data_IF_915174693012
#
_entry.id   IF_915174693012
#
_cell.length_a   1.000
_cell.length_b   1.000
_cell.length_c   1.000
_cell.angle_alpha   90.00
_cell.angle_beta   90.00
_cell.angle_gamma   90.00
#
_symmetry.space_group_name_H-M   'P 1'
#
loop_
_entity.id
_entity.type
_entity.pdbx_description
1 polymer ?
#
# COMPACT_ATOMS: atom_id res chain seq x y z
N UNK A 1 21.79 -10.60 -30.73
CA UNK A 1 21.68 -9.55 -29.89
C UNK A 1 20.82 -10.55 -28.70
N UNK A 2 20.70 -9.79 -27.44
CA UNK A 2 19.97 -10.33 -26.74
C UNK A 2 18.36 -9.58 -26.64
N UNK A 3 17.19 -10.72 -26.86
CA UNK A 3 16.33 -10.44 -27.05
C UNK A 3 16.05 -9.00 -26.39
N UNK A 4 16.20 -9.17 -24.54
CA UNK A 4 16.55 -8.59 -23.95
C UNK A 4 17.34 -7.42 -23.06
N UNK A 5 18.00 -6.18 -22.93
CA UNK A 5 19.10 -5.95 -22.60
C UNK A 5 19.17 -6.34 -20.66
N UNK A 6 20.18 -6.50 -20.21
CA UNK A 6 20.36 -6.58 -18.50
C UNK A 6 20.32 -5.36 -17.85
N UNK A 7 19.40 -4.90 -16.97
CA UNK A 7 19.27 -3.51 -16.91
C UNK A 7 19.68 -3.72 -15.17
N UNK A 8 21.56 -3.63 -14.74
CA UNK A 8 22.21 -3.42 -14.08
C UNK A 8 22.19 -2.19 -12.74
N UNK A 9 21.26 -1.15 -13.22
CA UNK A 9 21.14 0.03 -12.51
C UNK A 9 20.34 0.03 -10.74
N UNK A 10 19.52 -1.05 -10.49
CA UNK A 10 19.10 -1.46 -9.09
C UNK A 10 20.18 -2.16 -8.59
N UNK A 11 21.39 -1.53 -8.30
CA UNK A 11 22.49 -2.59 -7.69
C UNK A 11 22.66 -1.30 -6.47
N UNK A 12 23.09 -1.43 -5.10
CA UNK A 12 23.56 -0.82 -4.09
C UNK A 12 24.98 0.44 -5.18
N UNK A 13 24.56 1.74 -4.39
CA UNK A 13 25.12 3.31 -5.29
C UNK A 13 24.48 3.26 -6.57
N UNK A 14 23.37 2.20 -7.28
CA UNK A 14 23.32 2.44 -8.48
C UNK A 14 24.52 2.24 -9.37
N UNK A 15 24.44 3.38 -10.62
CA UNK A 15 25.30 3.15 -11.66
C UNK A 15 26.56 3.42 -11.39
N UNK A 16 27.37 4.10 -9.98
CA UNK A 16 28.79 4.32 -9.33
C UNK A 16 29.29 3.27 -8.51
N UNK A 17 28.04 2.17 -8.14
CA UNK A 17 28.37 1.39 -7.52
C UNK A 17 28.97 0.03 -7.99
N UNK A 18 30.13 -0.73 -7.31
CA UNK A 18 30.59 -2.33 -7.84
C UNK A 18 29.43 -3.28 -8.44
N UNK A 19 29.72 -3.90 -9.80
CA UNK A 19 28.94 -4.59 -10.16
C UNK A 19 28.55 -6.12 -9.22
N UNK A 20 29.97 -6.20 -8.94
CA UNK A 20 29.82 -7.51 -7.90
C UNK A 20 30.45 -7.16 -6.42
N UNK A 21 29.22 -7.65 -5.41
CA UNK A 21 29.66 -7.73 -4.09
C UNK A 21 29.69 -8.55 -3.27
N UNK A 22 30.66 -8.80 -2.45
CA UNK A 22 30.11 -9.93 -1.26
C UNK A 22 28.73 -9.77 -0.73
N UNK A 23 28.11 -10.77 0.06
CA UNK A 23 26.97 -10.83 0.58
C UNK A 23 26.87 -9.94 2.00
N UNK A 24 28.05 -9.93 2.46
CA UNK A 24 28.00 -9.37 3.73
C UNK A 24 28.34 -7.59 3.33
N UNK A 25 29.06 -7.14 2.27
CA UNK A 25 29.18 -5.79 1.92
C UNK A 25 27.56 -5.43 1.09
N UNK A 26 27.02 -6.08 0.76
CA UNK A 26 25.46 -6.42 -0.06
C UNK A 26 24.50 -6.05 1.33
N UNK A 27 24.56 -6.59 2.70
CA UNK A 27 23.79 -6.10 4.14
C UNK A 27 24.41 -5.16 4.42
N UNK A 28 25.63 -4.75 4.42
CA UNK A 28 26.13 -3.68 5.30
C UNK A 28 25.96 -2.19 4.46
N UNK A 29 25.69 -2.05 3.35
CA UNK A 29 24.63 -1.15 2.53
C UNK A 29 23.22 -1.25 2.82
N UNK A 30 23.03 -2.16 2.92
CA UNK A 30 21.07 -2.16 3.12
C UNK A 30 21.25 -1.23 4.78
N UNK A 31 21.92 -1.54 5.41
CA UNK A 31 21.83 -1.00 7.06
C UNK A 31 22.35 0.02 7.66
N UNK A 32 23.31 1.01 6.33
CA UNK A 32 23.50 1.87 6.76
C UNK A 32 23.05 2.86 6.00
N UNK A 33 23.21 2.69 4.82
CA UNK A 33 23.31 3.85 3.48
C UNK A 33 22.13 3.96 2.73
N UNK A 34 21.21 2.62 2.40
CA UNK A 34 19.99 2.31 1.30
C UNK A 34 18.98 3.10 1.36
N UNK A 35 18.51 3.79 0.73
CA UNK A 35 17.33 4.82 0.67
C UNK A 35 15.95 4.10 0.90
N UNK A 36 14.65 4.68 0.90
CA UNK A 36 13.35 3.94 1.38
C UNK A 36 12.96 3.37 0.10
N UNK A 37 13.56 4.24 -1.04
CA UNK A 37 12.93 3.59 -1.84
C UNK A 37 13.40 2.10 -2.56
N UNK A 38 14.67 1.84 -1.79
CA UNK A 38 15.38 0.58 -2.64
C UNK A 38 14.57 -0.59 -2.05
N UNK A 39 14.60 -0.72 -0.59
CA UNK A 39 13.45 -1.43 0.20
C UNK A 39 12.43 -1.49 -0.72
N UNK A 40 11.89 -0.58 -1.23
CA UNK A 40 10.53 -1.05 -2.70
C UNK A 40 10.96 -1.82 -3.58
N UNK A 41 12.07 -1.42 -4.11
CA UNK A 41 12.88 -1.77 -5.39
C UNK A 41 12.96 -3.59 -4.96
N UNK A 42 13.47 -4.17 -3.34
CA UNK A 42 13.42 -5.13 -3.04
C UNK A 42 12.26 -6.45 -2.57
N UNK A 43 11.34 -5.33 -2.68
CA UNK A 43 9.98 -6.45 -2.68
C UNK A 43 9.97 -7.10 -3.63
N UNK A 44 10.14 -7.02 -4.97
CA UNK A 44 10.09 -8.08 -6.27
C UNK A 44 11.81 -8.77 -6.62
N UNK A 45 13.02 -8.67 -5.42
CA UNK A 45 13.97 -9.41 -5.56
C UNK A 45 13.80 -10.88 -5.54
N UNK A 46 14.60 -11.34 -6.15
CA UNK A 46 14.72 -13.17 -6.02
C UNK A 46 15.73 -13.45 -7.50
N UNK A 47 16.30 -14.36 -6.51
CA UNK A 47 17.58 -15.60 -7.01
C UNK A 47 16.86 -16.01 -8.06
N UNK A 48 17.54 -15.67 -9.78
CA UNK A 48 16.71 -16.30 -10.91
C UNK A 48 17.68 -16.67 -11.12
N UNK A 49 19.46 -16.59 -11.09
CA UNK A 49 20.53 -17.14 -11.42
C UNK A 49 21.56 -17.67 -11.45
N UNK A 50 22.48 -18.11 -11.27
CA UNK A 50 23.58 -18.33 -10.33
C UNK A 50 23.47 -19.68 -8.89
N UNK A 51 24.36 -19.73 -8.23
CA UNK A 51 24.36 -20.36 -7.10
C UNK A 51 23.40 -19.71 -6.23
N UNK A 52 22.65 -20.97 -5.75
CA UNK A 52 21.00 -21.21 -5.53
C UNK A 52 21.22 -20.95 -4.32
N UNK A 53 22.02 -21.38 -2.89
CA UNK A 53 22.37 -20.83 -1.91
C UNK A 53 22.84 -19.50 -1.74
N UNK A 54 23.54 -18.85 -2.39
CA UNK A 54 24.30 -17.77 -2.38
C UNK A 54 22.60 -16.91 -2.40
N UNK A 55 21.90 -17.31 -3.29
CA UNK A 55 20.70 -16.55 -3.98
C UNK A 55 19.82 -16.60 -2.84
N UNK A 56 19.67 -17.81 -2.27
CA UNK A 56 18.71 -17.87 -0.43
C UNK A 56 19.20 -17.19 0.82
N UNK A 57 20.77 -17.32 0.46
CA UNK A 57 20.93 -16.59 1.99
C UNK A 57 21.39 -14.72 1.18
N UNK A 58 21.16 -14.25 0.36
CA UNK A 58 20.84 -13.19 -0.39
C UNK A 58 19.61 -12.65 0.09
N UNK A 59 18.16 -13.41 -0.06
CA UNK A 59 17.13 -13.27 -0.22
C UNK A 59 17.18 -13.00 1.45
N UNK A 60 17.45 -14.08 2.15
CA UNK A 60 16.93 -14.24 3.66
C UNK A 60 17.64 -12.92 4.45
N UNK A 61 18.99 -12.25 3.87
CA UNK A 61 19.71 -11.54 4.55
C UNK A 61 19.30 -10.23 4.27
N UNK A 62 18.36 -9.96 3.30
CA UNK A 62 17.68 -8.66 2.80
C UNK A 62 16.58 -8.60 3.41
N UNK A 63 15.53 -9.99 3.59
CA UNK A 63 14.26 -9.21 4.43
C UNK A 63 13.98 -8.68 5.69
N UNK A 64 14.57 -8.86 6.47
CA UNK A 64 14.49 -8.03 7.46
C UNK A 64 14.28 -6.50 7.36
N UNK A 65 15.27 -6.12 6.69
CA UNK A 65 15.55 -4.38 6.02
C UNK A 65 14.24 -4.09 5.37
N UNK A 66 13.80 -5.20 4.51
CA UNK A 66 12.64 -4.66 3.47
C UNK A 66 11.33 -4.58 4.53
N UNK A 67 11.07 -5.71 5.60
CA UNK A 67 9.76 -5.69 6.29
C UNK A 67 9.94 -4.55 7.85
N UNK A 68 11.25 -4.51 7.92
CA UNK A 68 11.45 -2.84 8.59
C UNK A 68 11.22 -1.75 8.28
N UNK A 69 11.53 -1.54 6.84
CA UNK A 69 11.87 0.17 6.26
C UNK A 69 10.95 0.59 7.12
N UNK A 70 9.47 0.59 7.11
CA UNK A 70 8.15 1.21 7.30
C UNK A 70 8.31 2.37 8.87
N UNK A 71 9.44 1.55 9.35
CA UNK A 71 10.35 2.42 10.85
C UNK A 71 10.47 3.56 10.70
N UNK A 72 11.30 3.92 9.16
CA UNK A 72 11.93 4.65 9.08
C UNK A 72 11.33 6.22 9.27
N UNK A 73 11.89 7.31 9.75
CA UNK A 73 11.72 8.30 9.93
C UNK A 73 11.16 8.73 8.53
N UNK A 74 9.59 9.32 8.71
CA UNK A 74 9.36 10.18 7.53
C UNK A 74 9.11 8.85 6.03
N UNK A 75 9.27 7.55 5.96
CA UNK A 75 9.17 6.60 5.18
C UNK A 75 8.07 6.63 4.24
N UNK A 76 6.62 6.39 4.70
CA UNK A 76 5.13 7.40 3.69
C UNK A 76 5.47 8.30 2.88
N UNK A 77 5.86 9.23 3.40
CA UNK A 77 6.16 10.41 2.67
C UNK A 77 7.58 10.93 1.84
N UNK A 78 8.43 9.77 1.72
CA UNK A 78 9.71 9.55 1.14
C UNK A 78 9.22 8.76 -0.03
N UNK A 79 8.49 7.68 0.06
CA UNK A 79 7.69 6.84 -1.10
C UNK A 79 6.79 8.23 -1.80
N UNK A 80 6.35 8.74 -0.98
CA UNK A 80 5.40 9.69 -1.80
C UNK A 80 6.18 10.77 -2.70
N UNK A 81 6.95 11.22 -2.30
CA UNK A 81 8.02 12.05 -2.99
C UNK A 81 8.41 10.98 -4.03
N UNK A 82 9.27 10.52 -3.86
CA UNK A 82 9.80 9.53 -4.98
C UNK A 82 9.08 9.18 -6.10
N UNK A 83 7.81 9.15 -5.52
CA UNK A 83 6.32 9.04 -6.82
C UNK A 83 6.43 10.18 -7.63
N UNK A 84 6.29 11.14 -7.10
CA UNK A 84 5.92 12.57 -7.37
C UNK A 84 7.44 12.63 -8.46
N UNK A 85 8.40 12.43 -8.03
CA UNK A 85 9.98 12.45 -8.51
C UNK A 85 9.73 11.93 -10.03
N UNK A 86 9.44 10.57 -9.93
CA UNK A 86 8.92 9.76 -11.16
C UNK A 86 8.33 10.61 -12.06
N UNK A 87 7.46 10.87 -11.41
CA UNK A 87 5.99 11.31 -11.91
C UNK A 87 6.35 12.54 -13.35
N UNK A 88 7.28 13.34 -12.41
CA UNK A 88 7.44 15.09 -13.14
C UNK A 88 9.06 14.67 -13.91
N UNK A 89 9.90 13.88 -13.86
CA UNK A 89 10.79 13.04 -14.42
C UNK A 89 10.84 12.45 -15.98
N UNK A 90 9.56 12.24 -15.94
CA UNK A 90 9.27 11.47 -16.77
C UNK A 90 7.90 12.14 -17.83
N UNK A 91 7.68 13.52 -17.27
CA UNK A 91 6.87 13.87 -18.53
C UNK A 91 7.27 14.28 -19.79
N UNK A 92 6.27 14.08 -21.38
CA UNK A 92 7.01 14.30 -22.38
C UNK A 92 7.00 15.57 -22.55
N UNK A 93 8.14 15.84 -23.37
CA UNK A 93 8.31 17.04 -24.14
C UNK A 93 7.34 17.17 -24.94
N UNK A 94 6.16 18.27 -24.66
CA UNK A 94 4.96 18.52 -25.45
C UNK A 94 4.38 16.76 -26.24
N UNK A 95 2.91 17.34 -26.65
CA UNK A 95 2.43 16.31 -27.14
C UNK A 95 1.90 15.75 -26.11
N UNK A 96 0.85 14.29 -26.54
CA UNK A 96 -0.09 13.72 -25.61
C UNK A 96 0.36 12.77 -24.49
N UNK A 97 0.34 12.01 -23.61
CA UNK A 97 0.37 11.24 -22.73
C UNK A 97 -0.08 10.50 -22.87
N UNK A 98 1.01 9.10 -23.81
CA UNK A 98 0.32 8.16 -23.98
C UNK A 98 1.57 7.04 -23.11
N UNK A 99 2.23 7.44 -22.20
CA UNK A 99 2.78 6.56 -21.07
C UNK A 99 1.93 5.55 -20.41
N UNK A 100 1.69 4.42 -20.89
CA UNK A 100 1.05 3.26 -19.69
C UNK A 100 1.80 3.30 -18.78
N UNK A 101 3.12 3.33 -17.98
CA UNK A 101 3.82 2.76 -17.48
C UNK A 101 3.93 3.94 -16.34
N UNK A 102 4.83 4.97 -16.53
CA UNK A 102 5.35 5.99 -15.91
C UNK A 102 4.35 7.27 -15.63
N UNK A 103 3.38 6.90 -16.44
CA UNK A 103 2.68 8.43 -16.64
C UNK A 103 1.33 8.57 -15.72
N UNK A 104 0.61 9.55 -14.87
CA UNK A 104 -0.40 9.27 -14.00
C UNK A 104 -1.63 8.65 -14.56
N UNK A 105 -1.89 7.36 -13.29
CA UNK A 105 -2.99 6.57 -13.78
C UNK A 105 -1.81 5.21 -14.24
N UNK A 106 -1.13 5.68 -14.75
CA UNK A 106 -0.36 3.69 -15.19
C UNK A 106 0.23 2.81 -14.18
N UNK A 107 0.82 2.20 -14.87
CA UNK A 107 1.07 0.82 -13.78
C UNK A 107 1.75 1.19 -12.50
N UNK A 108 2.73 2.49 -12.80
CA UNK A 108 3.63 2.27 -11.59
C UNK A 108 2.49 3.12 -10.87
N UNK A 109 1.62 3.74 -10.54
CA UNK A 109 0.06 4.11 -9.62
C UNK A 109 -0.26 3.17 -8.59
N UNK A 110 -0.50 1.94 -9.64
CA UNK A 110 -0.79 0.29 -9.05
C UNK A 110 0.05 0.15 -8.66
N UNK A 111 1.75 -0.45 -8.47
CA UNK A 111 2.80 -1.36 -7.95
C UNK A 111 2.63 -0.21 -6.80
N UNK A 112 3.08 1.15 -6.74
CA UNK A 112 3.37 1.87 -5.69
C UNK A 112 2.29 1.84 -4.08
N UNK A 113 1.11 1.59 -4.79
CA UNK A 113 0.26 1.70 -4.11
C UNK A 113 0.55 0.17 -3.30
N UNK A 114 0.41 -0.93 -4.03
CA UNK A 114 0.60 -2.27 -3.55
C UNK A 114 1.29 -1.99 -2.86
N UNK A 115 2.64 -1.53 -3.45
CA UNK A 115 3.88 -1.87 -2.64
C UNK A 115 4.06 -1.02 -1.27
N UNK A 116 3.33 0.01 -1.22
CA UNK A 116 3.55 0.82 0.18
C UNK A 116 2.75 0.54 1.49
N UNK A 117 1.49 -0.57 1.09
CA UNK A 117 0.51 -1.25 1.70
C UNK A 117 1.24 -1.96 2.07
N UNK A 118 2.17 -3.04 1.14
CA UNK A 118 3.25 -4.12 1.66
C UNK A 118 3.58 -3.79 3.05
N UNK A 119 4.89 -2.97 2.35
CA UNK A 119 5.72 -2.41 3.49
C UNK A 119 5.40 -1.71 4.76
N UNK A 120 3.91 -0.48 4.74
CA UNK A 120 3.22 -0.68 6.00
C UNK A 120 2.79 -2.02 6.69
N UNK A 121 2.28 -2.91 6.23
CA UNK A 121 1.68 -3.38 7.03
C UNK A 121 2.47 -5.22 7.19
N UNK A 122 3.32 -5.33 5.58
CA UNK A 122 3.61 -6.44 5.94
C UNK A 122 4.81 -6.93 6.59
N UNK A 123 5.36 -6.11 7.95
CA UNK A 123 6.11 -6.05 9.09
C UNK A 123 4.89 -6.65 10.37
N UNK A 124 4.36 -6.50 10.44
CA UNK A 124 3.14 -7.45 11.11
C UNK A 124 2.06 -8.44 10.39
N UNK A 125 1.87 -8.41 9.40
CA UNK A 125 1.12 -9.63 8.72
C UNK A 125 1.83 -10.21 7.41
N UNK A 126 2.93 -11.07 7.63
CA UNK A 126 3.60 -12.16 6.88
C UNK A 126 2.45 -12.67 5.67
N UNK A 127 1.26 -12.59 5.87
CA UNK A 127 0.76 -13.39 4.44
C UNK A 127 0.48 -12.25 3.09
N UNK A 128 1.11 -11.01 3.70
CA UNK A 128 1.34 -9.91 2.61
C UNK A 128 2.73 -9.73 1.82
N UNK A 129 3.42 -10.19 2.63
CA UNK A 129 4.89 -11.27 1.71
C UNK A 129 4.99 -11.87 0.85
N UNK A 130 4.53 -11.48 -0.48
CA UNK A 130 4.36 -12.01 -1.71
C UNK A 130 5.24 -10.86 -3.07
N UNK A 131 5.23 -11.83 -4.13
CA UNK A 131 6.12 -10.86 -5.22
C UNK A 131 5.46 -10.34 -6.21
N UNK A 132 4.10 -10.99 -6.69
CA UNK A 132 3.56 -10.45 -7.67
C UNK A 132 2.30 -9.94 -6.81
N UNK A 133 2.31 -8.78 -7.85
CA UNK A 133 1.11 -7.36 -7.38
C UNK A 133 0.19 -8.07 -7.31
N UNK A 134 -0.60 -9.13 -8.55
CA UNK A 134 -2.28 -9.24 -8.34
C UNK A 134 -2.22 -10.12 -6.61
N UNK A 135 -1.01 -10.86 -6.47
CA UNK A 135 -1.56 -11.65 -5.48
C UNK A 135 -1.12 -11.05 -3.97
N UNK A 136 -0.37 -9.68 -4.15
CA UNK A 136 -0.26 -8.87 -3.11
C UNK A 136 -1.70 -8.31 -2.54
N UNK A 137 -1.92 -7.78 -3.96
CA UNK A 137 -3.38 -7.12 -3.93
C UNK A 137 -4.39 -7.99 -3.53
N UNK A 138 -5.04 -9.42 -3.75
CA UNK A 138 -5.40 -10.10 -2.91
C UNK A 138 -5.21 -10.45 -1.23
N UNK A 139 -3.95 -10.63 -1.33
CA UNK A 139 -3.69 -10.78 -0.05
C UNK A 139 -4.19 -9.23 0.64
N UNK A 140 -3.63 -8.09 0.48
CA UNK A 140 -4.13 -6.77 0.85
C UNK A 140 -6.16 -6.59 0.88
N UNK A 141 -6.45 -7.46 0.38
CA UNK A 141 -7.89 -7.38 0.41
C UNK A 141 -8.34 -7.76 1.41
N UNK A 142 -7.76 -9.78 1.21
CA UNK A 142 -8.13 -10.51 2.36
C UNK A 142 -7.58 -9.99 3.69
N UNK A 143 -6.50 -9.47 4.13
CA UNK A 143 -6.24 -8.76 4.95
C UNK A 143 -7.02 -7.56 5.56
N UNK A 144 -7.85 -6.93 4.88
CA UNK A 144 -9.04 -5.71 5.07
C UNK A 144 -8.43 -4.54 4.70
N UNK A 145 -6.91 -4.61 4.00
CA UNK A 145 -6.10 -3.42 4.09
C UNK A 145 -6.91 -2.50 3.01
N UNK A 146 -7.17 -3.16 2.10
CA UNK A 146 -7.61 -2.50 0.98
C UNK A 146 -9.69 -2.80 0.82
N UNK A 147 -10.48 -1.93 0.28
CA UNK A 147 -11.75 -3.01 -0.24
C UNK A 147 -11.76 -3.96 -0.98
N UNK A 148 -12.41 -4.75 -1.09
CA UNK A 148 -13.04 -5.54 -2.08
C UNK A 148 -13.23 -5.04 -3.80
N UNK A 149 -13.53 -4.05 -3.67
CA UNK A 149 -14.56 -3.40 -4.56
C UNK A 149 -13.16 -2.62 -5.27
N UNK A 150 -12.32 -1.90 -4.22
CA UNK A 150 -10.94 -1.46 -4.88
C UNK A 150 -10.15 -2.11 -5.63
N UNK A 151 -9.96 -3.06 -4.29
CA UNK A 151 -8.82 -4.39 -4.96
C UNK A 151 -9.72 -4.86 -6.82
N UNK A 152 -10.51 -5.08 -6.36
CA UNK A 152 -10.84 -6.10 -7.99
C UNK A 152 -10.82 -4.72 -8.86
N UNK A 153 -11.26 -3.78 -8.76
CA UNK A 153 -11.06 -2.37 -9.17
C UNK A 153 -9.69 -2.05 -10.17
N UNK A 154 -8.63 -2.53 -9.39
CA UNK A 154 -7.28 -1.85 -9.18
C UNK A 154 -6.94 -2.93 -10.21
N UNK A 155 -7.40 -4.38 -9.68
CA UNK A 155 -6.85 -5.73 -10.29
C UNK A 155 -6.95 -5.66 -11.75
N UNK A 156 -8.51 -5.46 -12.41
CA UNK A 156 -8.90 -5.03 -13.43
C UNK A 156 -7.80 -4.32 -14.04
N UNK A 157 -7.85 -3.11 -13.48
CA UNK A 157 -7.25 -1.76 -14.44
C UNK A 157 -5.84 -2.28 -14.41
N UNK A 158 -4.85 -2.74 -13.51
CA UNK A 158 -3.61 -3.25 -13.71
C UNK A 158 -3.48 -4.68 -15.22
N UNK A 159 -4.52 -5.45 -14.96
CA UNK A 159 -4.21 -6.76 -15.64
C UNK A 159 -4.76 -5.74 -17.72
N UNK A 160 -5.91 -4.77 -17.21
CA UNK A 160 -6.04 -3.78 -18.92
C UNK A 160 -4.60 -3.41 -18.81
N UNK A 161 -3.94 -2.58 -18.01
CA UNK A 161 -2.67 -1.86 -18.47
C UNK A 161 -1.90 -2.51 -18.79
N UNK A 162 -1.35 -3.64 -18.31
CA UNK A 162 -0.54 -4.86 -18.52
C UNK A 162 -0.70 -5.39 -20.19
N UNK A 163 -1.49 -5.64 -20.15
CA UNK A 163 -1.94 -6.10 -21.61
C UNK A 163 -1.53 -5.18 -23.04
N UNK A 164 -2.02 -3.77 -22.34
CA UNK A 164 -2.05 -3.14 -23.22
C UNK A 164 -0.26 -2.78 -23.92
N UNK A 165 0.54 -2.57 -22.19
CA UNK A 165 2.04 -2.43 -22.69
C UNK A 165 2.83 -3.74 -23.15
N UNK A 166 2.39 -4.89 -23.10
CA UNK A 166 2.13 -6.11 -23.66
C UNK A 166 2.66 -6.90 -24.98
N UNK A 167 0.95 -6.20 -25.92
CA UNK A 167 0.61 -5.61 -26.62
C UNK A 167 1.26 -5.05 -27.94
N UNK A 168 1.38 -3.76 -26.80
CA UNK A 168 2.63 -2.65 -27.84
C UNK A 168 4.31 -2.74 -27.70
N UNK A 169 4.55 -3.57 -26.99
CA UNK A 169 5.92 -4.36 -26.95
C UNK A 169 5.58 -5.10 -28.24
N UNK A 170 5.09 -6.13 -28.31
CA UNK A 170 5.27 -7.23 -28.66
C UNK A 170 5.07 -7.07 -30.64
N UNK A 171 4.30 -6.14 -30.79
CA UNK A 171 4.24 -5.13 -32.14
C UNK A 171 5.05 -4.98 -32.99
N UNK A 172 6.53 -4.95 -32.62
CA UNK A 172 7.60 -4.72 -33.09
C UNK A 172 9.20 -5.28 -32.19
N UNK A 173 8.81 -5.91 -31.15
CA UNK A 173 9.56 -6.14 -30.56
C UNK A 173 10.43 -5.60 -29.67
N UNK A 174 9.85 -4.46 -29.07
CA UNK A 174 10.72 -2.91 -28.76
C UNK A 174 9.93 -3.21 -27.39
N UNK A 175 11.12 -2.71 -26.46
CA UNK A 175 10.85 -2.51 -24.98
C UNK A 175 10.33 -0.69 -25.41
N UNK A 176 8.99 -1.03 -25.18
CA UNK A 176 8.28 0.22 -24.97
C UNK A 176 7.33 0.22 -23.98
N UNK A 177 7.18 1.60 -23.55
CA UNK A 177 6.06 1.61 -22.51
C UNK A 177 5.05 2.79 -22.75
N UNK A 178 4.61 3.30 -24.00
CA UNK A 178 4.01 4.25 -24.44
C UNK A 178 3.12 3.19 -25.86
N UNK A 179 2.02 3.83 -25.55
CA UNK A 179 1.36 3.79 -26.67
C UNK A 179 1.50 4.46 -28.11
N UNK A 180 1.42 3.23 -29.11
CA UNK A 180 1.68 4.20 -30.63
C UNK A 180 1.13 5.55 -30.83
N UNK A 181 1.63 5.95 -31.73
CA UNK A 181 1.24 7.43 -31.65
C UNK A 181 0.46 7.61 -33.11
N UNK A 182 0.93 6.81 -34.48
CA UNK A 182 0.08 6.08 -35.71
C UNK A 182 -0.82 5.59 -35.06
N UNK A 183 -2.26 6.10 -35.79
CA UNK A 183 -3.40 5.31 -35.77
C UNK A 183 -3.58 4.04 -36.50
N UNK A 184 -2.87 4.06 -37.27
CA UNK A 184 -2.55 2.21 -37.65
C UNK A 184 -2.32 1.23 -36.97
N UNK A 185 -0.99 1.86 -36.29
CA UNK A 185 -0.50 1.09 -34.80
C UNK A 185 -1.44 1.12 -34.39
N UNK A 186 -2.49 2.06 -33.33
CA UNK A 186 -3.12 1.90 -32.44
C UNK A 186 -4.16 1.27 -32.67
N UNK A 187 -4.86 1.00 -33.93
CA UNK A 187 -5.91 0.08 -34.31
C UNK A 187 -5.21 -1.31 -34.39
N UNK A 188 -3.62 -1.74 -34.69
CA UNK A 188 -3.80 -3.05 -34.35
C UNK A 188 -3.13 -3.45 -33.56
N UNK A 189 -2.88 -2.77 -31.90
CA UNK A 189 -3.27 -3.07 -31.02
C UNK A 189 -4.33 -2.82 -30.17
N UNK A 190 -5.48 -2.48 -30.50
CA UNK A 190 -6.58 -2.64 -30.45
C UNK A 190 -7.27 -3.91 -30.50
N UNK A 191 -7.20 -4.13 -31.65
CA UNK A 191 -7.84 -5.30 -32.53
C UNK A 191 -7.00 -6.79 -31.62
N UNK A 192 -5.97 -6.60 -31.17
CA UNK A 192 -5.44 -7.38 -30.39
C UNK A 192 -6.32 -7.42 -28.88
N UNK A 193 -6.53 -6.53 -28.68
CA UNK A 193 -7.31 -6.65 -27.57
C UNK A 193 -8.84 -6.32 -26.61
N UNK A 194 -9.52 -6.60 -28.37
CA UNK A 194 -10.75 -6.19 -28.12
C UNK A 194 -11.66 -7.05 -27.76
N UNK A 195 -11.10 -8.21 -26.96
CA UNK A 195 -12.08 -8.93 -25.99
C UNK A 195 -11.89 -8.83 -24.74
N UNK A 196 -10.73 -8.01 -24.68
CA UNK A 196 -10.40 -7.86 -23.06
C UNK A 196 -10.72 -6.38 -22.69
N UNK A 197 -11.19 -5.20 -23.49
CA UNK A 197 -11.02 -3.94 -22.82
C UNK A 197 -12.81 -3.97 -23.62
N UNK A 198 -13.59 -3.19 -22.35
CA UNK A 198 -14.95 -2.80 -23.34
C UNK A 198 -15.05 -1.86 -24.52
N UNK A 199 -16.46 -2.07 -25.10
CA UNK A 199 -16.53 -1.28 -26.58
C UNK A 199 -16.45 -0.02 -25.96
N UNK A 200 -15.13 0.97 -26.34
CA UNK A 200 -15.43 2.54 -26.21
C UNK A 200 -15.78 2.79 -27.36
N UNK A 201 -15.54 3.81 -27.78
CA UNK A 201 -15.62 4.76 -29.26
C UNK A 201 -14.21 4.25 -29.85
N UNK A 202 -12.99 4.78 -29.33
CA UNK A 202 -11.59 4.32 -29.28
C UNK A 202 -10.64 3.63 -28.20
N UNK A 203 -9.94 2.69 -28.54
CA UNK A 203 -8.52 1.97 -27.47
C UNK A 203 -8.00 3.42 -26.79
N UNK A 204 -8.20 4.79 -27.31
CA UNK A 204 -7.27 6.02 -27.09
C UNK A 204 -8.21 6.44 -25.86
N UNK A 205 -9.91 6.58 -25.81
CA UNK A 205 -10.66 7.16 -25.13
C UNK A 205 -11.05 5.62 -23.83
N UNK A 206 -10.77 4.51 -24.47
CA UNK A 206 -10.89 3.74 -22.94
C UNK A 206 -9.15 3.69 -22.60
N UNK A 207 -8.30 3.85 -22.74
CA UNK A 207 -7.00 4.13 -22.45
C UNK A 207 -7.49 4.95 -21.30
N UNK A 208 -7.26 6.55 -21.49
CA UNK A 208 -8.08 7.71 -20.87
C UNK A 208 -9.05 7.56 -19.87
N UNK A 209 -9.98 6.62 -19.22
CA UNK A 209 -10.91 6.02 -19.14
C UNK A 209 -10.10 5.20 -17.73
N UNK A 210 -9.55 4.58 -18.31
CA UNK A 210 -8.66 3.34 -17.71
C UNK A 210 -7.52 4.61 -16.56
N UNK A 211 -6.62 5.23 -17.42
CA UNK A 211 -5.52 6.02 -16.55
C UNK A 211 -6.59 6.64 -15.28
N UNK A 212 -8.00 7.57 -15.71
CA UNK A 212 -8.84 7.98 -14.82
C UNK A 212 -9.16 7.43 -13.60
N UNK A 213 -9.60 6.22 -13.64
CA UNK A 213 -10.04 5.29 -13.00
C UNK A 213 -8.89 4.99 -11.77
N UNK A 214 -7.58 4.26 -12.12
CA UNK A 214 -6.29 4.01 -11.76
C UNK A 214 -6.16 5.43 -10.83
N UNK A 215 -5.92 6.79 -11.60
CA UNK A 215 -5.52 7.53 -10.81
C UNK A 215 -6.31 7.90 -9.46
N UNK A 216 -7.57 8.24 -9.36
CA UNK A 216 -8.76 8.17 -8.88
C UNK A 216 -8.27 7.27 -7.26
N UNK A 217 -8.25 5.60 -7.59
CA UNK A 217 -8.09 4.59 -6.20
C UNK A 217 -7.07 5.12 -6.14
N UNK A 218 -5.44 5.57 -7.13
CA UNK A 218 -4.50 5.64 -6.36
C UNK A 218 -4.29 6.92 -5.41
N UNK A 219 -4.94 8.16 -5.71
CA UNK A 219 -4.88 8.92 -4.81
C UNK A 219 -5.98 8.81 -3.69
N UNK A 220 -6.80 8.14 -3.79
CA UNK A 220 -7.63 7.79 -2.36
C UNK A 220 -6.80 6.84 -1.60
N UNK A 221 -6.22 5.68 -1.83
CA UNK A 221 -5.28 4.65 -1.16
C UNK A 221 -3.98 5.19 -0.60
N UNK A 222 -3.36 5.36 -1.54
CA UNK A 222 -1.78 5.79 -1.48
C UNK A 222 -1.43 7.09 -0.88
N UNK A 223 -2.53 8.21 -0.70
CA UNK A 223 -2.40 9.14 -0.35
C UNK A 223 -3.00 9.13 1.33
N UNK A 224 -3.66 7.67 1.97
CA UNK A 224 -4.78 7.88 2.90
C UNK A 224 -3.73 8.47 4.06
N UNK A 225 -3.99 9.60 5.18
CA UNK A 225 -3.29 10.04 6.13
C UNK A 225 -2.53 8.98 7.12
N UNK A 226 -3.87 8.13 7.21
CA UNK A 226 -3.49 6.58 7.98
C UNK A 226 -2.37 6.16 7.59
N UNK A 227 -2.08 5.87 6.61
CA UNK A 227 -0.51 5.09 6.34
C UNK A 227 0.29 5.65 7.13
N UNK A 228 0.81 7.11 7.67
CA UNK A 228 1.78 7.42 7.80
C UNK A 228 2.09 7.34 9.25
N UNK A 229 1.08 7.26 10.33
CA UNK A 229 0.59 6.63 11.22
C UNK A 229 0.87 5.14 11.64
N UNK A 230 -0.14 4.49 10.94
CA UNK A 230 0.51 3.18 10.83
C UNK A 230 1.77 2.54 10.43
N UNK A 231 2.52 3.12 9.78
CA UNK A 231 4.24 3.13 9.75
C UNK A 231 4.94 3.90 11.34
N UNK A 232 4.52 4.43 11.63
CA UNK A 232 5.10 5.17 12.39
C UNK A 232 4.95 4.28 13.80
N UNK A 233 3.72 3.14 13.91
CA UNK A 233 3.80 2.49 14.79
C UNK A 233 4.55 1.21 14.87
N UNK A 234 4.93 0.90 16.46
CA UNK A 234 6.71 -0.49 16.43
C UNK A 234 5.57 -1.50 16.15
N UNK A 235 6.15 -2.54 16.19
CA UNK A 235 5.52 -3.66 16.13
C UNK A 235 5.68 -3.96 18.19
N UNK A 236 6.29 -3.69 18.74
CA UNK A 236 6.48 -3.87 19.82
C UNK A 236 5.21 -3.03 20.49
N UNK A 237 4.93 -1.72 20.12
CA UNK A 237 3.51 -1.23 20.55
C UNK A 237 2.31 -2.04 20.48
N UNK A 238 2.14 -3.73 19.43
CA UNK A 238 1.33 -3.69 19.37
C UNK A 238 1.40 -5.25 20.17
N UNK A 239 2.48 -5.44 20.73
CA UNK A 239 2.90 -6.65 21.66
C UNK A 239 3.31 -6.28 23.19
N UNK A 240 3.11 -5.01 23.42
CA UNK A 240 3.32 -4.04 24.71
C UNK A 240 3.42 -5.60 25.84
N UNK A 241 3.95 -5.66 26.76
CA UNK A 241 3.68 -5.90 27.76
C UNK A 241 2.31 -5.61 28.88
N UNK A 242 0.93 -6.28 29.54
CA UNK A 242 0.43 -5.75 30.09
C UNK A 242 0.63 -4.73 30.84
N UNK A 243 1.51 -4.64 31.54
CA UNK A 243 1.48 -3.69 31.99
C UNK A 243 2.53 -1.96 31.37
N UNK A 244 3.18 -1.73 30.57
CA UNK A 244 3.53 -1.22 29.36
C UNK A 244 2.17 -0.74 28.29
N UNK A 245 1.34 -1.72 28.30
CA UNK A 245 0.39 -0.62 27.69
C UNK A 245 -0.80 -0.61 28.94
N UNK A 246 -0.80 -0.78 29.96
CA UNK A 246 -1.90 0.26 30.78
C UNK A 246 -1.31 1.69 30.82
N UNK A 247 0.46 1.49 31.04
CA UNK A 247 0.81 2.84 31.57
C UNK A 247 0.71 4.11 30.44
N UNK A 248 0.68 3.12 29.17
CA UNK A 248 0.68 4.04 28.08
C UNK A 248 -1.13 4.40 27.80
N UNK A 249 -1.69 3.69 27.82
CA UNK A 249 -3.10 4.20 28.05
C UNK A 249 -3.63 5.33 29.13
N UNK A 250 -3.23 4.94 30.03
CA UNK A 250 -3.08 6.06 31.70
C UNK A 250 -1.87 7.60 30.62
N UNK A 251 -1.22 7.19 29.84
CA UNK A 251 -0.66 8.24 29.51
C UNK A 251 -1.88 9.09 28.36
N UNK A 252 -2.13 8.55 27.81
CA UNK A 252 -2.89 9.14 26.56
C UNK A 252 -4.36 9.60 27.08
N UNK A 253 -4.66 9.38 28.45
CA UNK A 253 -5.98 9.97 28.94
C UNK A 253 -6.81 8.83 29.38
N UNK A 254 -7.14 7.30 29.61
CA UNK A 254 -7.58 7.33 29.86
C UNK A 254 -7.50 6.46 31.51
N UNK A 255 -9.15 6.61 32.37
CA UNK A 255 -8.64 6.59 33.91
C UNK A 255 -9.06 5.18 34.13
N UNK A 256 -9.46 4.47 33.13
CA UNK A 256 -9.48 3.09 33.92
C UNK A 256 -8.71 1.72 32.16
N UNK A 257 -7.57 2.10 32.40
CA UNK A 257 -6.24 1.33 31.52
C UNK A 257 -6.66 -0.23 31.43
N UNK A 258 -7.32 -0.71 32.48
CA UNK A 258 -7.35 -2.16 32.45
C UNK A 258 -9.17 -2.18 31.85
N UNK A 259 -10.38 -1.29 31.90
CA UNK A 259 -11.27 -1.57 31.44
C UNK A 259 -11.26 -0.96 29.64
N UNK A 260 -10.03 -0.14 29.46
CA UNK A 260 -9.60 0.07 27.90
C UNK A 260 -8.95 -0.98 27.06
N UNK A 261 -8.39 -1.75 28.01
CA UNK A 261 -7.56 -3.32 27.65
C UNK A 261 -8.44 -4.00 26.85
N UNK A 262 -9.60 -4.24 27.85
CA UNK A 262 -10.44 -5.11 27.94
C UNK A 262 -11.55 -5.12 26.15
N UNK A 263 -12.13 -3.52 26.12
CA UNK A 263 -12.45 -3.23 25.09
C UNK A 263 -11.66 -3.32 23.99
N UNK A 264 -10.29 -2.93 24.06
CA UNK A 264 -9.21 -3.56 22.84
C UNK A 264 -9.27 -4.52 22.59
N UNK A 265 -9.17 -5.88 23.43
CA UNK A 265 -8.85 -7.29 23.02
C UNK A 265 -10.42 -7.72 22.27
N UNK A 266 -11.59 -7.18 23.05
CA UNK A 266 -12.98 -7.07 22.30
C UNK A 266 -13.13 -6.90 20.97
N UNK A 267 -12.60 -6.14 20.67
CA UNK A 267 -12.70 -5.07 19.09
C UNK A 267 -11.66 -5.95 18.20
N UNK A 268 -10.67 -6.66 19.11
CA UNK A 268 -9.33 -7.14 18.42
C UNK A 268 -9.83 -8.94 18.15
N UNK A 269 -10.34 -8.83 18.75
CA UNK A 269 -10.46 -11.00 18.70
C UNK A 269 -11.37 -11.22 17.29
N UNK A 270 -10.52 -12.52 16.92
CA UNK A 270 -11.01 -13.25 15.75
C UNK A 270 -10.63 -13.01 14.64
N UNK A 271 -10.99 -13.85 13.41
CA UNK A 271 -10.33 -13.76 12.28
C UNK A 271 -11.15 -13.08 11.23
N UNK A 272 -12.09 -12.35 11.80
CA UNK A 272 -12.64 -11.67 10.76
C UNK A 272 -12.27 -10.82 10.20
N UNK A 273 -12.73 -9.88 8.67
CA UNK A 273 -12.89 -8.93 8.14
C UNK A 273 -12.13 -7.82 9.26
N UNK A 274 -13.23 -7.62 9.63
CA UNK A 274 -14.13 -6.76 10.79
C UNK A 274 -12.66 -6.69 11.90
N UNK A 275 -12.20 -7.77 12.86
CA UNK A 275 -10.97 -7.60 13.37
C UNK A 275 -9.84 -7.16 12.79
N UNK A 276 -9.84 -7.72 11.62
CA UNK A 276 -8.24 -6.83 11.15
C UNK A 276 -8.43 -5.80 10.97
N UNK A 277 -9.19 -4.89 10.03
CA UNK A 277 -9.55 -3.87 9.94
C UNK A 277 -9.48 -2.87 11.16
N UNK A 278 -10.03 -3.56 12.27
CA UNK A 278 -10.25 -2.74 13.43
C UNK A 278 -8.61 -2.88 14.72
N UNK A 279 -7.84 -4.13 14.13
CA UNK A 279 -6.68 -3.93 14.88
C UNK A 279 -5.79 -2.83 14.18
N UNK A 280 -5.72 -2.84 12.50
CA UNK A 280 -4.97 -1.85 11.76
C UNK A 280 -5.87 -0.35 12.21
N UNK A 281 -6.40 -0.11 12.48
CA UNK A 281 -7.34 1.26 13.03
C UNK A 281 -7.03 1.79 14.72
N UNK A 282 -7.09 0.85 15.03
CA UNK A 282 -7.25 1.06 16.63
C UNK A 282 -6.17 1.91 17.46
N UNK A 283 -4.94 2.30 17.14
CA UNK A 283 -4.45 2.74 17.40
C UNK A 283 -4.54 4.17 17.27
N UNK A 284 -4.51 4.90 16.34
CA UNK A 284 -5.01 5.42 15.80
C UNK A 284 -6.44 5.98 16.69
N UNK A 285 -7.33 5.05 16.46
CA UNK A 285 -8.96 5.85 17.09
C UNK A 285 -8.45 5.64 19.23
N UNK A 286 -7.80 5.18 19.30
CA UNK A 286 -7.30 5.17 20.72
C UNK A 286 -6.52 6.67 21.22
N UNK A 287 -5.73 6.92 20.22
CA UNK A 287 -5.29 8.50 20.31
C UNK A 287 -6.16 9.43 20.43
N UNK A 288 -7.44 9.58 19.13
CA UNK A 288 -8.56 10.14 19.12
C UNK A 288 -9.47 10.51 19.82
N UNK A 289 -9.60 9.38 20.62
CA UNK A 289 -10.59 9.10 21.59
C UNK A 289 -9.52 9.70 23.17
N UNK A 290 -8.61 8.91 23.30
CA UNK A 290 -7.99 10.16 24.49
C UNK A 290 -8.09 11.28 24.42
N UNK A 291 -7.82 11.86 23.56
CA UNK A 291 -8.10 13.24 23.34
C UNK A 291 -9.29 14.16 23.13
N UNK A 292 -10.16 13.11 23.90
CA UNK A 292 -11.28 13.52 24.00
C UNK A 292 -11.63 13.69 26.03
N UNK A 293 -12.83 14.30 26.32
CA UNK A 293 -13.68 14.39 27.48
C UNK A 293 -13.50 13.60 28.92
N UNK A 294 -14.46 12.50 27.80
CA UNK A 294 -14.09 10.90 28.69
C UNK A 294 -13.77 9.82 27.31
N UNK A 295 -12.03 9.34 27.71
CA UNK A 295 -12.36 8.32 27.05
C UNK A 295 -12.72 7.24 26.99
N UNK A 296 -12.61 6.55 28.51
CA UNK A 296 -13.14 5.15 28.72
C UNK A 296 -14.88 5.38 28.20
N UNK A 297 -15.59 6.25 28.34
CA UNK A 297 -16.89 6.19 27.91
C UNK A 297 -16.90 6.26 26.54
N UNK A 298 -16.07 6.89 25.48
CA UNK A 298 -15.82 6.97 24.56
C UNK A 298 -15.19 6.03 23.63
N UNK A 299 -14.57 4.95 24.29
CA UNK A 299 -13.77 3.32 23.96
C UNK A 299 -14.84 2.75 24.17
N UNK A 300 -15.64 2.37 25.24
CA UNK A 300 -16.38 1.98 25.52
C UNK A 300 -17.92 1.48 24.37
N UNK A 301 -18.00 3.21 24.17
CA UNK A 301 -19.54 3.52 23.07
C UNK A 301 -18.61 3.42 21.80
N UNK A 302 -17.38 3.17 21.46
CA UNK A 302 -16.79 3.00 20.33
C UNK A 302 -17.05 1.24 19.80
N UNK A 303 -16.85 0.77 21.10
CA UNK A 303 -16.63 -0.74 20.96
C UNK A 303 -18.43 -1.29 20.86
N UNK A 304 -19.03 -0.45 21.60
CA UNK A 304 -20.77 -1.16 21.41
C UNK A 304 -21.54 -0.94 19.89
N UNK A 305 -21.04 0.32 19.24
CA UNK A 305 -20.91 1.29 18.21
C UNK A 305 -20.43 -0.30 17.32
N UNK A 306 -19.61 -0.72 17.34
CA UNK A 306 -18.55 -1.58 16.18
C UNK A 306 -19.41 -2.73 16.54
N UNK A 307 -19.67 -3.39 17.58
CA UNK A 307 -20.47 -4.62 18.02
C UNK A 307 -21.90 -4.35 16.80
N UNK A 308 -22.59 -3.32 17.00
CA UNK A 308 -23.65 -3.04 15.96
C UNK A 308 -24.15 -3.10 14.89
N UNK A 309 -22.76 -2.27 14.61
CA UNK A 309 -23.34 -1.77 12.70
C UNK A 309 -21.61 -2.56 12.40
N UNK A 310 -20.74 -3.07 12.93
CA UNK A 310 -19.72 -3.36 12.40
C UNK A 310 -19.23 -4.09 11.53
N UNK A 311 -20.43 -5.20 10.93
CA UNK A 311 -20.58 -5.86 9.85
C UNK A 311 -20.73 -5.12 8.62
N UNK A 312 -21.42 -4.13 9.05
CA UNK A 312 -22.22 -3.29 7.52
C UNK A 312 -20.82 -2.50 6.97
N UNK A 313 -21.35 -2.83 5.62
CA UNK A 313 -19.71 -2.60 4.78
C UNK A 313 -19.16 -0.77 4.66
N UNK A 314 -20.16 -0.13 4.86
CA UNK A 314 -20.44 1.70 4.94
C UNK A 314 -19.72 1.93 5.88
N UNK A 315 -20.07 1.50 7.03
CA UNK A 315 -19.51 1.68 8.05
C UNK A 315 -17.56 0.82 8.42
N UNK A 316 -17.20 0.14 7.99
CA UNK A 316 -15.87 -0.60 8.09
C UNK A 316 -14.71 0.60 6.85
N UNK A 317 -15.66 1.11 5.64
CA UNK A 317 -15.38 1.88 4.96
C UNK A 317 -15.32 2.96 5.27
N UNK A 318 -16.00 3.71 6.18
CA UNK A 318 -16.34 5.23 6.49
C UNK A 318 -14.69 4.93 7.68
N UNK A 319 -14.63 3.63 8.43
CA UNK A 319 -13.81 4.20 9.34
C UNK A 319 -11.91 4.06 8.17
N UNK A 320 -11.86 3.18 7.35
CA UNK A 320 -10.82 3.23 7.07
C UNK A 320 -10.28 4.48 5.49
N UNK A 321 -11.42 4.67 5.25
CA UNK A 321 -11.16 5.14 4.02
C UNK A 321 -11.29 7.15 4.02
N UNK A 322 -12.00 7.51 5.51
CA UNK A 322 -12.51 8.87 5.63
C UNK A 322 -11.79 9.40 6.82
N UNK A 323 -10.74 9.39 7.32
CA UNK A 323 -10.19 9.78 8.74
C UNK A 323 -11.05 11.18 9.40
N UNK A 324 -11.72 12.12 8.53
CA UNK A 324 -11.94 13.28 9.23
C UNK A 324 -13.56 12.71 9.66
N UNK A 325 -14.32 11.76 8.94
CA UNK A 325 -15.09 11.12 9.88
C UNK A 325 -14.80 10.26 11.19
N UNK A 326 -14.23 9.21 10.73
CA UNK A 326 -13.74 8.70 11.98
C UNK A 326 -12.97 9.36 12.70
N UNK A 327 -12.51 10.34 12.96
CA UNK A 327 -12.07 11.42 14.06
C UNK A 327 -13.02 12.09 14.30
N UNK A 328 -13.76 12.45 13.61
CA UNK A 328 -15.41 13.40 14.29
C UNK A 328 -16.47 12.55 15.19
N UNK A 329 -16.49 11.23 14.26
CA UNK A 329 -16.84 10.16 15.47
C UNK A 329 -16.32 9.49 17.10
N UNK A 330 -14.91 9.73 16.29
CA UNK A 330 -14.19 9.38 18.32
C UNK A 330 -14.80 10.59 19.07
N UNK A 331 -14.35 11.71 18.55
CA UNK A 331 -14.69 13.23 18.98
C UNK A 331 -16.48 13.30 19.75
N UNK A 332 -17.21 12.68 18.99
CA UNK A 332 -18.64 12.49 19.54
C UNK A 332 -18.81 11.48 20.49
N UNK A 333 -18.50 10.44 20.40
CA UNK A 333 -18.02 9.10 21.04
C UNK A 333 -17.81 9.29 22.40
N UNK A 334 -16.82 10.17 22.53
CA UNK A 334 -15.61 10.65 24.06
C UNK A 334 -16.23 11.78 24.72
N UNK A 335 -17.37 12.69 23.18
CA UNK A 335 -17.83 14.19 24.42
C UNK A 335 -19.20 14.14 24.39
N UNK A 336 -19.80 13.82 24.15
CA UNK A 336 -21.37 13.55 23.82
C UNK A 336 -22.12 12.42 24.65
N UNK A 337 -22.05 12.61 25.67
CA UNK A 337 -22.89 10.83 26.18
C UNK A 337 -24.47 11.19 25.72
N UNK A 338 -24.82 12.35 25.78
CA UNK A 338 -26.40 12.07 25.23
C UNK A 338 -26.05 11.60 23.69
N UNK A 339 -25.56 12.46 22.70
CA UNK A 339 -25.91 12.05 21.42
C UNK A 339 -25.33 10.64 21.31
N UNK A 340 -24.60 10.14 21.92
CA UNK A 340 -23.99 8.99 21.70
C UNK A 340 -24.93 7.94 21.84
N UNK A 341 -25.92 7.74 23.25
CA UNK A 341 -26.89 7.11 23.95
C UNK A 341 -27.79 6.95 22.83
N UNK A 342 -27.54 7.71 21.23
CA UNK A 342 -29.22 7.41 20.63
C UNK A 342 -28.42 7.50 19.09
N UNK A 343 -27.11 6.77 19.17
CA UNK A 343 -26.49 6.43 17.76
C UNK A 343 -26.65 4.61 18.05
#
# INVERSE_FOLDING_TARGET
>A
PPLWPLDTALRPEGKDGALVRTLDSHLAYYRRWAASWEFQALLKARACAGDAELGARYEQGVAPYVWEASRRENFVEDARAMRRRVEKESVPRGGVDRRIKLGPGGLRDVEFTVQLLQLVHGRSDESLRVRATLEALDALSAGGYVSRTDAAALSGCYKALRLLEHRSQLFRLRRTHNLPEKEEDLRRVERGISDCLGHGDSLWEDFKDLRRRVRALHQEIYYRPLLAFAAALSADEMALSPQAARERLAAVGYADPDGALRHIQALTEGVSRRAAIQRQLLPVIIGWIGGGADPDFGLLSFRRLSEAIGGSHWYLAMLRDSPVAARRLCQVLSSAHWATERL
#
